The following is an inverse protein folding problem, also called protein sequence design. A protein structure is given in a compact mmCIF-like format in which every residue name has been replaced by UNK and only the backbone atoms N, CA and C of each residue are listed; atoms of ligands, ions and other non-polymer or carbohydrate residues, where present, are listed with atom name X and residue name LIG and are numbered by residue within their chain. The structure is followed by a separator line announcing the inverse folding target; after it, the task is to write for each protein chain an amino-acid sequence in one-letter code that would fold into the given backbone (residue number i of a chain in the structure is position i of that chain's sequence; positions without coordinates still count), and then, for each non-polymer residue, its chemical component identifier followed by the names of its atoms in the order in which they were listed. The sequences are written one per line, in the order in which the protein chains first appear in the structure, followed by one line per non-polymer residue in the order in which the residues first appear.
data_IF_989556718110
#
_entry.id   IF_989556718110
#
_cell.length_a   1.000
_cell.length_b   1.000
_cell.length_c   1.000
_cell.angle_alpha   90.00
_cell.angle_beta   90.00
_cell.angle_gamma   90.00
#
_symmetry.space_group_name_H-M   'P 1'
#
loop_
_entity.id
_entity.type
_entity.pdbx_description
1 polymer ?
#
# COMPACT_ATOMS: atom_id res chain seq x y z
N UNK A 1 16.44 -4.67 4.11
CA UNK A 1 15.01 -4.08 4.33
C UNK A 1 14.75 -4.26 5.88
N UNK A 2 14.10 -3.12 6.47
CA UNK A 2 13.94 -2.59 7.81
C UNK A 2 12.60 -1.99 8.04
N UNK A 3 12.09 -1.94 8.72
CA UNK A 3 11.19 -0.70 9.24
C UNK A 3 12.19 0.58 10.08
N UNK A 4 11.61 1.05 9.48
CA UNK A 4 12.93 2.73 9.59
C UNK A 4 12.25 3.52 10.61
N UNK A 5 11.08 3.39 11.33
CA UNK A 5 10.49 4.43 12.88
C UNK A 5 9.77 3.09 13.30
N UNK A 6 9.27 4.23 14.17
CA UNK A 6 7.98 3.76 14.96
C UNK A 6 8.54 2.56 15.95
N UNK A 7 7.28 1.74 16.33
CA UNK A 7 7.14 1.07 17.35
C UNK A 7 8.13 -0.21 17.02
N UNK A 8 7.95 -0.58 15.76
CA UNK A 8 9.05 -1.98 15.42
C UNK A 8 10.70 -1.45 14.96
N UNK A 9 10.47 -0.36 14.89
CA UNK A 9 12.19 0.40 14.56
C UNK A 9 12.99 -0.62 13.74
N UNK A 10 13.81 -0.72 13.64
CA UNK A 10 15.27 -1.42 12.81
C UNK A 10 15.08 -2.87 12.67
N UNK A 11 13.60 -3.53 12.90
CA UNK A 11 13.40 -4.93 12.41
C UNK A 11 13.57 -5.12 11.04
N UNK A 12 14.16 -6.62 10.83
CA UNK A 12 14.59 -6.71 9.28
C UNK A 12 13.43 -7.21 8.79
N UNK A 13 13.36 -6.90 7.65
CA UNK A 13 12.20 -7.48 7.03
C UNK A 13 12.57 -8.52 5.85
N UNK A 14 11.78 -10.15 5.76
CA UNK A 14 12.21 -10.72 4.98
C UNK A 14 11.70 -10.20 3.13
N UNK A 15 12.84 -9.91 2.13
CA UNK A 15 12.42 -9.89 0.65
C UNK A 15 11.89 -10.99 -0.04
N UNK A 16 11.22 -10.48 -0.89
CA UNK A 16 10.92 -11.64 -2.36
C UNK A 16 11.74 -12.17 -3.40
N UNK A 17 12.84 -13.17 -3.11
CA UNK A 17 13.42 -13.21 -4.07
C UNK A 17 13.06 -14.44 -5.48
N UNK A 18 13.69 -13.51 -6.33
CA UNK A 18 13.32 -13.83 -7.59
C UNK A 18 12.08 -13.71 -8.75
N UNK A 19 11.84 -12.60 -7.40
CA UNK A 19 10.91 -11.43 -8.29
C UNK A 19 11.33 -10.68 -9.08
N UNK A 20 11.08 -10.10 -10.08
CA UNK A 20 11.40 -8.82 -10.46
C UNK A 20 10.78 -7.72 -9.97
N UNK A 21 11.25 -7.90 -8.79
CA UNK A 21 10.66 -6.38 -8.33
C UNK A 21 11.70 -5.16 -7.31
N UNK A 22 11.62 -3.89 -8.06
CA UNK A 22 12.35 -2.90 -7.38
C UNK A 22 11.84 -3.02 -6.03
N UNK A 23 12.85 -3.42 -5.07
CA UNK A 23 12.65 -2.90 -3.94
C UNK A 23 12.75 -1.29 -3.67
N UNK A 24 11.61 -1.19 -3.40
CA UNK A 24 11.70 0.69 -2.63
C UNK A 24 12.57 0.92 -1.89
N UNK A 25 13.87 1.76 -1.66
CA UNK A 25 15.00 1.61 -1.14
C UNK A 25 14.08 2.42 0.25
N UNK A 26 15.19 2.39 1.53
CA UNK A 26 15.02 2.65 3.06
C UNK A 26 14.87 4.18 2.40
N UNK A 27 15.55 5.07 2.69
CA UNK A 27 15.59 6.26 1.48
C UNK A 27 14.27 6.70 1.24
N UNK A 28 14.04 6.13 -0.21
CA UNK A 28 12.81 6.64 -0.74
C UNK A 28 11.32 6.03 0.39
N UNK A 29 11.05 5.04 0.74
CA UNK A 29 10.32 4.90 2.01
C UNK A 29 10.45 5.81 3.49
N UNK A 30 11.76 6.17 3.72
CA UNK A 30 12.07 7.00 4.46
C UNK A 30 11.11 8.89 3.87
N UNK A 31 11.61 8.77 3.29
CA UNK A 31 10.61 10.11 2.52
C UNK A 31 9.77 10.15 2.28
N UNK A 32 9.34 9.05 1.68
CA UNK A 32 7.73 9.14 1.73
C UNK A 32 6.82 9.38 3.05
N UNK A 33 7.13 8.70 3.96
CA UNK A 33 6.55 8.81 5.57
C UNK A 33 6.71 9.59 5.63
N UNK A 34 8.18 11.14 5.48
CA UNK A 34 8.06 12.02 6.31
C UNK A 34 7.21 13.27 5.45
N UNK A 35 6.91 12.83 4.27
CA UNK A 35 5.73 13.60 3.42
C UNK A 35 4.36 13.24 4.55
N UNK A 36 4.04 12.34 4.85
CA UNK A 36 2.79 11.77 5.14
C UNK A 36 2.67 11.76 6.67
N UNK A 37 3.56 11.75 7.51
CA UNK A 37 3.92 11.63 8.67
C UNK A 37 2.65 11.94 9.91
N UNK A 38 2.31 13.22 9.39
CA UNK A 38 1.14 13.75 10.11
C UNK A 38 -0.22 12.95 10.02
N UNK A 39 -0.47 12.45 8.96
CA UNK A 39 -1.99 11.54 8.28
C UNK A 39 -1.72 9.92 8.96
N UNK A 40 -0.35 9.51 9.02
CA UNK A 40 -0.30 7.96 9.46
C UNK A 40 -1.31 7.57 10.88
N UNK A 41 -0.49 8.58 12.08
CA UNK A 41 -0.83 8.11 13.14
C UNK A 41 -2.93 7.83 13.63
N UNK A 42 -3.30 6.64 13.65
CA UNK A 42 -4.56 6.44 13.60
C UNK A 42 -5.39 5.88 12.45
N UNK A 43 -4.49 6.28 11.66
CA UNK A 43 -5.16 5.75 9.76
C UNK A 43 -5.86 4.54 9.65
N UNK A 44 -6.78 4.32 8.80
CA UNK A 44 -6.80 3.06 7.73
C UNK A 44 -5.99 3.14 6.70
N UNK A 45 -4.92 1.70 6.25
CA UNK A 45 -3.81 1.96 5.05
C UNK A 45 -4.08 0.70 4.27
N UNK A 46 -4.18 1.31 3.00
CA UNK A 46 -4.50 0.12 2.34
C UNK A 46 -3.48 -0.20 1.56
N UNK A 47 -2.56 -0.87 1.31
CA UNK A 47 -1.20 -1.06 0.53
C UNK A 47 -1.46 -2.10 -0.52
N UNK A 48 -1.60 -1.70 -1.97
CA UNK A 48 -2.31 -2.37 -3.11
C UNK A 48 -0.79 -2.42 -3.59
N UNK A 49 -0.73 -4.11 -4.33
CA UNK A 49 0.75 -4.46 -4.78
C UNK A 49 1.38 -4.66 -3.45
N UNK A 50 1.57 -5.36 -2.54
CA UNK A 50 1.82 -5.32 -1.53
C UNK A 50 3.35 -5.74 -1.26
N UNK A 51 3.67 -6.38 -2.35
CA UNK A 51 4.90 -7.15 -2.61
C UNK A 51 5.83 -7.66 -1.14
N UNK A 52 6.56 -7.16 -0.41
CA UNK A 52 7.03 -8.03 1.19
C UNK A 52 6.43 -7.52 2.33
N UNK A 53 5.26 -6.49 2.06
CA UNK A 53 4.25 -5.67 3.06
C UNK A 53 5.08 -4.54 3.38
N UNK A 54 6.27 -3.98 3.07
CA UNK A 54 7.11 -3.49 3.90
C UNK A 54 6.64 -1.74 4.49
N UNK A 55 5.46 -1.25 3.14
CA UNK A 55 5.20 -0.02 3.16
C UNK A 55 3.78 -0.11 4.25
N UNK A 56 2.77 -0.88 4.48
CA UNK A 56 1.87 -1.35 5.17
C UNK A 56 2.31 -1.70 6.68
N UNK A 57 3.48 -1.88 6.46
CA UNK A 57 3.87 -2.83 8.13
C UNK A 57 4.93 -1.24 8.65
N UNK A 58 5.59 -0.44 7.76
CA UNK A 58 5.98 0.82 8.10
C UNK A 58 4.70 1.58 8.55
N UNK A 59 3.76 1.89 7.97
CA UNK A 59 2.81 2.28 8.61
C UNK A 59 1.96 2.03 9.66
N UNK A 60 2.13 1.04 10.00
CA UNK A 60 1.57 0.04 11.51
C UNK A 60 2.66 0.59 12.30
N UNK A 61 4.07 0.21 12.30
CA UNK A 61 4.68 0.77 13.18
C UNK A 61 4.65 2.34 13.71
N UNK A 62 4.73 3.47 12.48
CA UNK A 62 4.18 4.71 12.68
C UNK A 62 3.01 5.22 13.30
N UNK A 63 2.14 4.11 13.55
CA UNK A 63 0.75 4.56 14.44
C UNK A 63 -0.10 4.14 13.39
N UNK A 64 -0.34 3.45 12.55
CA UNK A 64 -1.57 3.50 11.63
C UNK A 64 -2.15 2.21 13.02
N UNK A 65 -4.09 2.47 12.36
CA UNK A 65 -4.64 1.92 13.48
C UNK A 65 -4.52 0.18 12.91
N UNK A 66 -4.80 0.45 11.18
CA UNK A 66 -5.08 -0.74 10.72
C UNK A 66 -4.68 -1.18 8.91
N UNK A 67 -4.02 -2.08 8.86
CA UNK A 67 -3.31 -2.27 7.75
C UNK A 67 -4.26 -3.28 6.59
N UNK A 68 -4.66 -2.84 5.53
CA UNK A 68 -5.26 -4.21 4.40
C UNK A 68 -4.25 -4.77 3.46
N UNK A 69 -3.17 -5.76 3.23
CA UNK A 69 -2.55 -5.65 2.27
C UNK A 69 -2.90 -6.67 1.17
N UNK A 70 -2.94 -6.23 0.32
CA UNK A 70 -3.66 -7.15 -1.38
C UNK A 70 -2.29 -7.20 -2.16
N UNK A 71 -1.96 -8.34 -2.61
CA UNK A 71 -1.20 -9.36 -2.86
C UNK A 71 -1.46 -10.38 -4.00
N UNK A 72 -1.09 -10.44 -5.29
CA UNK A 72 -1.69 -11.36 -5.87
C UNK A 72 -0.61 -12.69 -5.63
N UNK A 73 0.93 -12.42 -6.26
CA UNK A 73 1.46 -13.48 -5.87
C UNK A 73 2.07 -14.04 -4.83
N UNK A 74 2.01 -15.39 -4.75
CA UNK A 74 1.72 -16.14 -3.64
C UNK A 74 3.17 -16.36 -2.70
N UNK A 75 4.04 -16.59 -3.25
CA UNK A 75 5.11 -16.31 -2.72
C UNK A 75 5.70 -15.19 -2.09
N UNK A 76 5.37 -13.29 -2.68
CA UNK A 76 5.32 -12.64 -2.13
C UNK A 76 3.98 -12.12 -1.10
N UNK A 77 2.86 -12.95 -0.86
CA UNK A 77 1.79 -12.92 -0.04
C UNK A 77 2.48 -13.90 0.92
N UNK A 78 3.14 -15.10 1.15
CA UNK A 78 3.79 -15.36 1.90
C UNK A 78 4.79 -14.84 2.74
N UNK A 79 5.48 -14.16 1.65
CA UNK A 79 6.64 -13.44 3.13
C UNK A 79 5.92 -12.30 3.48
N UNK A 80 4.91 -11.78 2.75
CA UNK A 80 3.85 -10.34 3.70
C UNK A 80 3.17 -11.45 5.41
N UNK A 81 2.83 -12.77 4.88
CA UNK A 81 2.57 -13.41 6.69
C UNK A 81 3.20 -13.68 7.39
N UNK A 82 5.35 -13.50 7.12
CA UNK A 82 5.97 -14.40 7.36
C UNK A 82 6.56 -12.92 8.40
N UNK A 83 6.78 -11.56 7.62
CA UNK A 83 6.68 -10.03 8.08
C UNK A 83 5.81 -9.69 9.02
N UNK A 84 4.34 -9.81 8.57
CA UNK A 84 3.87 -9.05 10.06
C UNK A 84 3.78 -10.59 11.00
N UNK A 85 3.95 -11.80 10.94
CA UNK A 85 4.20 -12.79 12.30
C UNK A 85 5.42 -12.37 13.16
N UNK A 86 5.97 -11.92 12.39
CA UNK A 86 7.93 -11.35 12.66
C UNK A 86 7.60 -10.15 13.64
N UNK A 87 6.70 -8.72 12.73
CA UNK A 87 6.52 -7.94 13.42
C UNK A 87 5.45 -7.93 14.79
N UNK A 88 5.21 -9.24 14.63
CA UNK A 88 3.98 -9.16 16.04
C UNK A 88 2.69 -8.17 15.47
N UNK A 89 2.90 -7.56 14.66
CA UNK A 89 1.20 -7.12 13.61
C UNK A 89 0.06 -7.76 13.13
N UNK A 90 0.02 -8.90 13.61
CA UNK A 90 -1.30 -9.37 13.20
C UNK A 90 -2.54 -9.25 13.56
N UNK A 91 -2.90 -8.60 14.64
CA UNK A 91 -4.04 -7.86 15.18
C UNK A 91 -4.06 -6.93 14.34
N UNK A 92 -2.90 -6.20 14.23
CA UNK A 92 -3.16 -4.64 12.99
C UNK A 92 -3.72 -4.74 11.60
N UNK A 93 -3.24 -5.64 11.28
CA UNK A 93 -2.90 -6.64 9.54
C UNK A 93 -3.75 -7.63 9.31
N UNK A 94 -4.26 -7.18 7.62
CA UNK A 94 -5.20 -8.43 6.76
C UNK A 94 -4.43 -8.18 5.77
N UNK A 95 -4.43 -9.65 5.21
CA UNK A 95 -3.49 -10.14 4.10
C UNK A 95 -4.68 -10.79 3.14
N UNK A 96 -4.85 -10.10 1.87
CA UNK A 96 -6.08 -10.33 1.14
C UNK A 96 -5.06 -11.40 -0.43
N UNK A 97 -5.04 -12.19 -0.71
CA UNK A 97 -4.13 -12.76 -1.77
C UNK A 97 -5.14 -13.01 -3.13
N UNK A 98 -5.04 -11.95 -3.43
CA UNK A 98 -5.96 -12.17 -4.78
C UNK A 98 -5.28 -10.61 -6.11
N UNK A 99 -5.88 -10.28 -6.69
CA UNK A 99 -5.84 -9.74 -7.71
C UNK A 99 -5.95 -7.97 -6.96
N UNK A 100 -5.83 -7.21 -7.23
CA UNK A 100 -6.12 -5.60 -6.58
C UNK A 100 -7.95 -5.35 -7.06
N UNK A 101 -8.00 -4.92 -8.35
CA UNK A 101 -9.82 -4.52 -8.14
C UNK A 101 -10.81 -6.03 -7.44
N UNK A 102 -10.10 -7.12 -7.49
CA UNK A 102 -10.97 -8.26 -6.78
C UNK A 102 -11.00 -7.91 -5.18
N UNK A 103 -9.79 -7.87 -4.77
CA UNK A 103 -9.72 -7.28 -3.23
C UNK A 103 -10.07 -5.84 -3.11
N UNK A 104 -10.26 -4.98 -3.67
CA UNK A 104 -10.89 -3.91 -3.77
C UNK A 104 -12.15 -4.66 -3.14
N UNK A 105 -13.22 -4.81 -4.14
CA UNK A 105 -14.01 -5.43 -4.12
C UNK A 105 -14.89 -5.83 -2.97
N UNK A 106 -14.00 -7.15 -2.58
CA UNK A 106 -14.50 -7.61 -1.35
C UNK A 106 -14.47 -6.66 0.09
N UNK A 107 -14.18 -5.24 -0.01
CA UNK A 107 -13.57 -4.63 1.33
C UNK A 107 -14.74 -3.48 1.07
N UNK A 108 -15.39 -3.13 -0.16
CA UNK A 108 -16.34 -2.38 -0.25
C UNK A 108 -17.46 -2.52 1.04
N UNK A 109 -17.74 -1.53 1.43
CA UNK A 109 -19.11 -1.56 2.57
C UNK A 109 -18.75 -2.09 3.61
N UNK A 110 -16.95 -2.35 4.04
CA UNK A 110 -16.82 -2.80 5.16
C UNK A 110 -16.00 -2.03 6.33
N UNK A 111 -15.12 -1.23 4.74
CA UNK A 111 -13.88 -0.76 5.40
C UNK A 111 -13.89 0.66 4.41
N UNK A 112 -13.55 1.71 5.30
CA UNK A 112 -13.03 2.71 4.08
C UNK A 112 -11.54 3.30 4.73
N UNK A 113 -10.38 4.15 4.10
CA UNK A 113 -9.25 4.12 3.85
C UNK A 113 -8.84 5.52 4.28
N UNK A 114 -7.88 5.88 5.42
CA UNK A 114 -7.48 7.18 5.30
C UNK A 114 -6.53 7.14 3.95
N UNK A 115 -5.51 6.20 4.01
CA UNK A 115 -4.05 6.68 2.82
C UNK A 115 -4.36 4.79 1.92
N UNK A 116 -4.18 5.02 0.80
CA UNK A 116 -4.02 4.10 0.02
C UNK A 116 -2.81 4.33 -0.74
N UNK A 117 -2.07 3.22 -0.88
CA UNK A 117 -0.56 3.22 -1.67
C UNK A 117 -0.42 1.97 -2.81
N UNK A 118 -0.28 2.17 -3.85
CA UNK A 118 -0.13 1.98 -4.38
C UNK A 118 1.88 1.92 -5.23
N UNK A 119 1.94 0.67 -5.69
CA UNK A 119 3.09 0.49 -6.60
C UNK A 119 3.46 -0.91 -7.44
N UNK A 120 2.52 -0.60 -8.31
CA UNK A 120 1.75 -1.40 -9.49
C UNK A 120 3.09 -1.74 -10.26
N UNK A 121 3.32 -2.99 -11.15
CA UNK A 121 4.43 -3.36 -12.16
C UNK A 121 4.28 -1.87 -13.14
N UNK A 122 5.41 -2.02 -14.00
CA UNK A 122 6.21 -0.20 -14.44
C UNK A 122 5.41 -1.10 -16.13
N UNK A 123 4.99 0.42 -16.60
CA UNK A 123 4.24 -0.09 -18.00
C UNK A 123 3.21 -1.23 -18.68
N UNK A 124 2.67 -1.40 -17.43
CA UNK A 124 1.33 -2.84 -17.95
C UNK A 124 -0.05 -1.63 -17.82
N UNK A 125 -0.26 -0.48 -17.37
CA UNK A 125 -1.28 0.55 -17.37
C UNK A 125 -1.91 0.31 -16.34
N UNK A 126 -1.87 -0.66 -15.17
CA UNK A 126 -2.50 -0.88 -14.00
C UNK A 126 -2.84 -0.05 -13.31
N UNK A 127 -2.13 1.34 -13.12
CA UNK A 127 -2.39 2.48 -12.10
C UNK A 127 -3.67 3.55 -12.69
N UNK A 128 -4.14 3.57 -13.94
CA UNK A 128 -5.29 4.12 -14.37
C UNK A 128 -6.37 2.86 -14.66
N UNK A 129 -6.31 1.82 -14.41
CA UNK A 129 -7.29 0.90 -14.21
C UNK A 129 -7.75 0.90 -12.96
N UNK A 130 -7.10 0.95 -12.10
CA UNK A 130 -7.66 0.92 -10.42
C UNK A 130 -7.43 2.34 -10.16
N UNK A 131 -7.08 3.46 -10.56
CA UNK A 131 -7.90 4.94 -9.99
C UNK A 131 -8.65 4.81 -10.55
N UNK A 132 -9.40 4.48 -12.13
CA UNK A 132 -10.82 4.40 -12.39
C UNK A 132 -11.48 3.92 -11.74
N UNK A 133 -11.01 2.35 -11.14
CA UNK A 133 -11.91 1.63 -10.21
C UNK A 133 -12.12 2.41 -8.54
N UNK A 134 -11.20 2.67 -8.44
CA UNK A 134 -11.28 3.34 -6.95
C UNK A 134 -11.96 4.59 -7.17
N UNK A 135 -12.35 5.57 -7.50
CA UNK A 135 -12.87 6.72 -7.54
C UNK A 135 -14.57 6.21 -7.88
N UNK A 136 -14.70 5.33 -7.80
CA UNK A 136 -16.01 4.91 -7.27
C UNK A 136 -16.42 4.10 -6.86
N UNK A 137 -15.24 3.87 -6.07
CA UNK A 137 -15.11 2.65 -5.10
C UNK A 137 -15.47 3.26 -3.45
N UNK A 138 -16.63 2.61 -2.69
CA UNK A 138 -16.76 2.81 -1.32
C UNK A 138 -15.59 2.59 -0.73
N UNK A 139 -14.82 2.03 -0.80
CA UNK A 139 -13.29 2.14 -0.13
C UNK A 139 -12.80 3.28 0.26
N UNK A 140 -13.34 4.75 -0.51
CA UNK A 140 -12.72 5.93 -0.29
C UNK A 140 -13.80 6.83 -0.21
N UNK A 141 -12.97 7.71 1.18
CA UNK A 141 -13.99 8.98 1.91
C UNK A 141 -13.29 10.46 1.03
N UNK A 142 -14.17 11.12 1.28
CA UNK A 142 -13.73 12.38 0.45
C UNK A 142 -12.37 13.37 0.82
N UNK A 143 -11.24 12.82 2.06
CA UNK A 143 -10.45 12.64 2.39
C UNK A 143 -9.23 12.22 1.90
N UNK A 144 -9.29 10.80 1.56
CA UNK A 144 -8.80 9.89 1.36
C UNK A 144 -7.26 10.06 0.45
N UNK A 145 -6.12 9.99 0.64
CA UNK A 145 -5.22 10.20 0.26
C UNK A 145 -4.46 9.36 -0.37
N UNK A 146 -4.38 9.00 -1.93
CA UNK A 146 -4.05 7.70 -2.22
C UNK A 146 -2.41 8.43 -3.06
N UNK A 147 -1.64 7.60 -3.13
CA UNK A 147 -0.28 7.63 -2.89
C UNK A 147 0.30 7.03 -4.20
N UNK A 148 0.72 7.40 -5.49
CA UNK A 148 1.09 6.23 -6.53
C UNK A 148 2.77 6.20 -6.66
N UNK A 149 3.44 4.98 -7.03
CA UNK A 149 4.52 5.02 -6.88
C UNK A 149 4.75 4.53 -8.41
N UNK A 150 5.29 5.26 -9.53
CA UNK A 150 5.09 5.18 -11.06
C UNK A 150 6.35 5.66 -11.72
N UNK A 151 6.40 5.02 -12.75
CA UNK A 151 7.93 5.45 -13.56
C UNK A 151 7.66 7.01 -14.49
N UNK A 152 8.41 7.74 -14.18
CA UNK A 152 8.33 9.21 -14.68
C UNK A 152 7.60 9.27 -16.39
N UNK A 153 7.60 8.61 -16.63
CA UNK A 153 6.72 8.77 -18.42
C UNK A 153 5.93 8.23 -18.22
N UNK A 154 4.86 7.83 -17.09
CA UNK A 154 3.81 7.81 -16.41
C UNK A 154 2.90 8.49 -17.00
N UNK A 155 1.71 8.48 -17.94
CA UNK A 155 0.86 9.45 -17.88
C UNK A 155 -0.62 9.33 -17.01
N UNK A 156 -0.69 10.93 -16.51
CA UNK A 156 -2.04 10.65 -15.71
C UNK A 156 -2.48 11.73 -16.35
N UNK A 157 -3.01 11.91 -17.71
CA UNK A 157 -3.70 12.69 -17.95
C UNK A 157 -5.32 13.15 -18.21
N UNK A 158 -5.44 11.55 -17.82
CA UNK A 158 -6.77 10.68 -17.13
C UNK A 158 -7.54 11.34 -16.28
N UNK A 159 -6.68 11.71 -14.87
CA UNK A 159 -6.73 12.07 -13.42
C UNK A 159 -8.03 13.18 -13.80
N UNK A 160 -8.19 14.18 -14.50
CA UNK A 160 -9.17 15.40 -14.98
C UNK A 160 -10.53 14.67 -14.78
N UNK A 161 -10.32 13.51 -15.63
CA UNK A 161 -11.91 12.95 -15.68
C UNK A 161 -12.56 12.22 -14.41
N UNK A 162 -11.71 12.47 -13.14
CA UNK A 162 -12.05 11.58 -12.16
C UNK A 162 -12.33 12.45 -10.78
N UNK A 163 -13.47 12.64 -10.58
CA UNK A 163 -14.28 13.36 -10.02
C UNK A 163 -13.38 13.16 -7.98
N UNK A 164 -12.38 13.36 -8.34
CA UNK A 164 -10.88 12.99 -6.92
C UNK A 164 -10.10 14.17 -6.94
N UNK A 165 -10.10 14.94 -5.75
CA UNK A 165 -8.82 16.16 -5.83
C UNK A 165 -7.24 15.82 -5.44
N UNK A 166 -6.86 14.31 -4.82
CA UNK A 166 -6.03 14.18 -3.96
C UNK A 166 -5.05 12.73 -4.44
N UNK A 167 -4.48 12.75 -5.49
CA UNK A 167 -3.44 11.52 -5.44
C UNK A 167 -1.70 12.37 -5.76
N UNK A 168 -1.39 11.78 -5.31
CA UNK A 168 0.35 12.26 -4.84
C UNK A 168 0.99 10.80 -4.98
#
# INVERSE_FOLDING_TARGET
MRIIAGTARSLPLKTVEGLDTRPTTDRIKETLFNIIQDEVPGAYFLDLFAGSGQIGLEAISRGALYAVFIENNRKAAKCIEDNIAFTKFTKESRLLTTDVISGISSLEGKYTFDIIFMDPPYRQGLEEDVLRFLSKSSVLKPDTMIIVEASLDTDFSYLDELDRKSVV
#
